data_IF_321544268486
#
_entry.id   IF_321544268486
#
_cell.length_a   1.000
_cell.length_b   1.000
_cell.length_c   1.000
_cell.angle_alpha   90.00
_cell.angle_beta   90.00
_cell.angle_gamma   90.00
#
_symmetry.space_group_name_H-M   'P 1'
#
loop_
_entity.id
_entity.type
_entity.pdbx_description
1 polymer ?
#
# COMPACT_ATOMS: atom_id res chain seq x y z
N UNK A 1 17.95 15.81 1.50
CA UNK A 1 16.15 15.83 1.77
C UNK A 1 16.17 17.30 1.48
N UNK A 2 15.08 17.58 0.57
CA UNK A 2 14.83 18.63 -0.02
C UNK A 2 13.06 18.87 0.53
N UNK A 3 13.18 20.53 1.11
CA UNK A 3 11.52 20.81 1.72
C UNK A 3 11.52 22.28 0.92
N UNK A 4 9.88 21.91 0.82
CA UNK A 4 9.34 22.81 -0.19
C UNK A 4 7.98 23.00 0.77
N UNK A 5 7.84 24.20 0.78
CA UNK A 5 6.38 24.78 1.45
C UNK A 5 5.32 24.98 0.92
N UNK A 6 4.34 24.57 1.25
CA UNK A 6 2.80 24.90 0.31
C UNK A 6 1.22 25.25 1.13
N UNK A 7 0.53 25.82 0.55
CA UNK A 7 -0.34 26.39 0.81
C UNK A 7 -1.30 24.99 1.63
N UNK A 8 -1.91 25.01 2.63
CA UNK A 8 -2.92 24.35 3.18
C UNK A 8 -4.20 24.35 2.19
N UNK A 9 -4.68 23.98 1.81
CA UNK A 9 -6.07 24.18 1.42
C UNK A 9 -7.17 21.93 0.96
N UNK A 10 -7.99 22.24 0.82
CA UNK A 10 -9.16 21.09 1.07
C UNK A 10 -9.35 21.37 -0.28
N UNK A 11 -8.94 22.32 -1.33
CA UNK A 11 -9.09 22.07 -2.78
C UNK A 11 -7.99 21.01 -3.32
N UNK A 12 -8.37 19.91 -4.17
CA UNK A 12 -7.24 19.09 -4.95
C UNK A 12 -7.01 19.33 -5.93
N UNK A 13 -7.27 20.57 -6.72
CA UNK A 13 -7.38 20.91 -8.09
C UNK A 13 -5.85 21.51 -7.82
N UNK A 14 -5.01 22.04 -8.87
CA UNK A 14 -3.61 22.47 -9.40
C UNK A 14 -3.62 24.07 -8.58
N UNK A 15 -2.73 24.46 -8.03
CA UNK A 15 -2.75 26.35 -7.92
C UNK A 15 -2.68 26.90 -8.98
N UNK A 16 -2.06 26.44 -10.21
CA UNK A 16 -2.05 26.90 -11.66
C UNK A 16 -2.44 26.19 -12.34
N UNK A 17 -2.84 26.57 -14.15
CA UNK A 17 -3.11 25.45 -15.00
C UNK A 17 -2.19 24.52 -15.45
N UNK A 18 -2.47 23.22 -15.45
CA UNK A 18 -1.88 22.11 -15.99
C UNK A 18 -0.98 22.66 -17.24
N UNK A 19 -0.96 23.51 -17.66
CA UNK A 19 0.21 24.08 -18.80
C UNK A 19 1.25 24.09 -18.23
N UNK A 20 1.60 25.33 -16.88
CA UNK A 20 2.15 25.35 -15.70
C UNK A 20 3.30 24.13 -15.55
N UNK A 21 2.83 22.99 -16.03
CA UNK A 21 3.16 21.37 -14.77
C UNK A 21 4.40 21.07 -16.54
N UNK A 22 3.28 20.91 -17.33
CA UNK A 22 3.89 20.16 -18.86
C UNK A 22 4.27 20.96 -20.01
N UNK A 23 4.37 22.40 -20.39
CA UNK A 23 4.71 23.19 -21.31
C UNK A 23 5.83 23.38 -20.87
N UNK A 24 7.05 23.12 -21.05
CA UNK A 24 8.65 23.23 -20.73
C UNK A 24 8.88 24.58 -21.47
N UNK A 25 8.16 25.29 -22.98
CA UNK A 25 8.19 26.24 -23.73
C UNK A 25 7.18 27.43 -23.14
N UNK A 26 6.02 26.96 -22.28
CA UNK A 26 5.54 28.24 -22.21
C UNK A 26 6.20 28.92 -20.74
N UNK A 27 5.83 30.68 -21.16
CA UNK A 27 5.88 31.29 -19.55
C UNK A 27 6.08 30.71 -18.20
N UNK A 28 4.82 30.61 -18.15
CA UNK A 28 3.78 30.17 -17.19
C UNK A 28 4.71 28.85 -16.59
N UNK A 29 5.44 28.10 -17.11
CA UNK A 29 6.02 26.95 -16.83
C UNK A 29 7.21 27.28 -16.16
N UNK A 30 8.10 28.60 -16.60
CA UNK A 30 9.02 29.12 -16.09
C UNK A 30 9.09 29.99 -14.33
N UNK A 31 7.73 30.28 -14.51
CA UNK A 31 7.25 31.09 -12.99
C UNK A 31 7.28 30.11 -11.86
N UNK A 32 7.16 28.50 -12.33
CA UNK A 32 7.19 28.27 -10.97
C UNK A 32 8.65 26.91 -10.69
N UNK A 33 9.59 27.03 -9.81
CA UNK A 33 10.59 26.00 -9.89
C UNK A 33 9.69 24.52 -9.74
N UNK A 34 11.04 23.30 -10.82
CA UNK A 34 10.19 22.03 -10.76
C UNK A 34 10.07 21.44 -9.28
N UNK A 35 10.66 21.90 -8.27
CA UNK A 35 10.08 21.05 -7.14
C UNK A 35 9.29 22.10 -6.32
N UNK A 36 8.53 22.88 -6.55
CA UNK A 36 7.61 23.48 -6.05
C UNK A 36 6.14 22.78 -7.25
N UNK A 37 6.45 22.27 -8.08
CA UNK A 37 5.49 21.50 -9.11
C UNK A 37 5.42 20.32 -8.25
N UNK A 38 6.60 19.58 -8.18
CA UNK A 38 6.47 18.05 -7.96
C UNK A 38 5.88 18.47 -6.37
N UNK A 39 5.82 19.42 -5.37
CA UNK A 39 5.13 20.03 -4.01
C UNK A 39 3.32 20.10 -4.24
N UNK A 40 3.38 20.34 -5.23
CA UNK A 40 2.11 20.34 -5.44
C UNK A 40 1.39 19.29 -5.83
N UNK A 41 1.85 18.71 -6.48
CA UNK A 41 1.47 17.63 -7.65
C UNK A 41 1.49 16.46 -6.12
N UNK A 42 2.28 16.44 -5.14
CA UNK A 42 2.78 15.48 -4.19
C UNK A 42 1.07 15.57 -2.97
N UNK A 43 1.30 16.71 -3.01
CA UNK A 43 -0.21 17.34 -1.69
C UNK A 43 -1.33 17.02 -2.03
N UNK A 44 -1.80 17.02 -3.00
CA UNK A 44 -3.02 16.43 -3.83
C UNK A 44 -3.22 15.32 -4.17
N UNK A 45 -2.33 14.83 -4.75
CA UNK A 45 -1.95 13.07 -4.71
C UNK A 45 -2.52 12.05 -3.82
N UNK A 46 -1.20 12.60 -2.40
CA UNK A 46 -1.78 12.33 -1.17
C UNK A 46 -3.39 12.23 -1.09
N UNK A 47 -4.11 13.52 -0.95
CA UNK A 47 -4.88 13.43 -0.60
C UNK A 47 -6.40 12.84 -1.62
N UNK A 48 -5.61 12.35 -2.75
CA UNK A 48 -6.78 11.28 -3.67
C UNK A 48 -7.10 12.33 -4.52
N UNK A 49 -6.23 13.27 -4.86
CA UNK A 49 -6.54 13.78 -6.69
C UNK A 49 -6.18 12.99 -7.51
N UNK A 50 -7.78 12.98 -8.28
CA UNK A 50 -7.06 12.28 -9.66
C UNK A 50 -7.12 12.92 -10.47
N UNK A 51 -5.80 13.93 -10.95
CA UNK A 51 -5.14 14.80 -11.84
C UNK A 51 -4.80 14.49 -13.45
N UNK A 52 -4.65 12.81 -13.67
CA UNK A 52 -4.49 12.83 -15.01
C UNK A 52 -5.55 12.97 -16.57
N UNK A 53 -6.82 13.36 -15.74
CA UNK A 53 -7.97 13.44 -16.43
C UNK A 53 -7.69 14.82 -17.48
N UNK A 54 -7.68 15.47 -16.11
CA UNK A 54 -7.07 17.29 -16.52
C UNK A 54 -5.95 17.54 -17.37
N UNK A 55 -4.99 16.57 -17.14
CA UNK A 55 -3.53 16.76 -17.81
C UNK A 55 -3.89 15.77 -19.26
N UNK A 56 -4.46 15.29 -19.79
CA UNK A 56 -5.16 14.37 -20.66
C UNK A 56 -5.59 15.29 -21.36
N UNK A 57 -6.96 16.18 -21.05
CA UNK A 57 -7.40 17.24 -21.57
C UNK A 57 -7.37 18.27 -22.05
N UNK A 58 -5.95 18.29 -20.99
CA UNK A 58 -4.91 19.88 -21.91
C UNK A 58 -4.51 19.51 -22.71
N UNK A 59 -3.98 18.24 -22.87
CA UNK A 59 -3.23 17.48 -24.29
C UNK A 59 -3.95 17.62 -25.47
N UNK A 60 -4.74 17.01 -25.04
CA UNK A 60 -5.97 16.82 -26.21
C UNK A 60 -6.54 18.31 -27.12
N UNK A 61 -6.67 19.32 -25.79
CA UNK A 61 -7.19 20.66 -26.43
C UNK A 61 -6.13 21.67 -27.15
N UNK A 62 -4.70 21.36 -26.46
CA UNK A 62 -3.18 22.11 -27.29
C UNK A 62 -3.33 21.41 -28.88
N UNK A 63 -3.17 20.19 -28.73
CA UNK A 63 -2.96 19.16 -29.90
C UNK A 63 -4.12 19.41 -31.25
N UNK A 64 -5.52 20.21 -30.68
CA UNK A 64 -6.46 20.93 -31.71
C UNK A 64 -5.65 21.72 -32.79
N UNK A 65 -4.97 22.66 -32.15
CA UNK A 65 -3.87 23.67 -32.94
C UNK A 65 -2.67 23.25 -33.73
N UNK A 66 -2.86 22.99 -35.46
CA UNK A 66 -2.14 22.46 -35.81
C UNK A 66 -0.47 23.11 -35.50
N UNK A 67 -0.28 24.08 -34.96
CA UNK A 67 1.43 24.49 -34.44
C UNK A 67 1.69 23.33 -33.30
N UNK A 68 0.45 22.49 -32.87
CA UNK A 68 0.87 22.01 -31.54
C UNK A 68 0.54 20.84 -31.73
N UNK A 69 0.70 20.13 -32.59
CA UNK A 69 0.13 18.35 -33.19
C UNK A 69 1.28 17.53 -32.34
N UNK A 70 2.48 17.78 -31.91
CA UNK A 70 3.65 17.32 -31.10
C UNK A 70 3.61 17.59 -29.35
N UNK A 71 2.79 18.34 -29.14
CA UNK A 71 2.29 18.96 -27.59
C UNK A 71 2.52 17.79 -26.72
N UNK A 72 2.01 16.48 -26.65
CA UNK A 72 1.99 15.19 -26.02
C UNK A 72 3.65 15.37 -26.05
N UNK A 73 4.39 15.41 -26.89
CA UNK A 73 5.67 14.94 -26.77
C UNK A 73 6.52 15.76 -25.44
N UNK A 74 6.15 16.98 -25.73
CA UNK A 74 6.66 18.37 -24.50
C UNK A 74 5.83 18.24 -23.09
N UNK A 75 4.75 17.59 -23.01
CA UNK A 75 4.22 16.62 -21.69
C UNK A 75 4.90 15.97 -21.40
N UNK A 76 5.30 14.64 -21.90
CA UNK A 76 6.09 13.72 -21.59
C UNK A 76 7.43 14.02 -21.23
N UNK A 77 8.21 14.83 -21.70
CA UNK A 77 9.46 15.23 -21.19
C UNK A 77 9.42 15.98 -20.45
N UNK A 78 8.39 16.57 -19.75
CA UNK A 78 8.43 17.62 -18.46
C UNK A 78 7.99 16.69 -17.48
N UNK A 79 6.97 15.13 -17.17
CA UNK A 79 7.11 14.44 -16.79
C UNK A 79 8.45 13.64 -16.52
N UNK A 80 8.67 13.25 -17.83
CA UNK A 80 10.15 12.51 -17.04
C UNK A 80 11.22 13.00 -16.29
N UNK A 81 11.09 14.71 -17.09
CA UNK A 81 12.30 15.60 -15.92
C UNK A 81 11.92 15.97 -14.73
N UNK A 82 10.67 15.78 -14.26
CA UNK A 82 10.41 15.49 -12.88
C UNK A 82 10.66 13.78 -12.42
N UNK A 83 10.32 13.04 -13.09
CA UNK A 83 11.01 11.57 -12.57
C UNK A 83 12.17 11.31 -12.30
N UNK A 84 13.61 11.94 -13.40
CA UNK A 84 14.35 12.36 -13.07
C UNK A 84 15.12 13.09 -11.90
N UNK A 85 14.61 14.12 -11.71
CA UNK A 85 14.78 14.95 -10.63
C UNK A 85 14.39 14.04 -9.05
N UNK A 86 13.53 13.48 -8.44
CA UNK A 86 13.22 12.21 -7.97
C UNK A 86 14.40 11.17 -8.25
N UNK A 87 14.85 10.95 -8.98
CA UNK A 87 16.06 9.86 -9.13
C UNK A 87 17.15 10.22 -8.81
N UNK A 88 17.88 10.42 -7.41
CA UNK A 88 19.58 10.74 -7.78
C UNK A 88 20.13 10.32 -8.38
N UNK A 89 20.96 10.48 -9.67
CA UNK A 89 21.57 9.83 -10.29
C UNK A 89 22.60 10.50 -10.34
N UNK A 90 24.38 10.79 -10.16
CA UNK A 90 25.31 11.27 -10.52
C UNK A 90 25.88 11.34 -12.01
N UNK A 91 25.04 11.17 -12.91
CA UNK A 91 25.60 10.73 -14.08
C UNK A 91 25.07 10.39 -15.64
N UNK A 92 24.02 10.19 -15.89
CA UNK A 92 22.87 9.95 -16.63
C UNK A 92 21.58 10.47 -16.66
N UNK A 93 21.44 11.28 -17.99
CA UNK A 93 20.05 11.91 -18.02
C UNK A 93 19.43 11.05 -19.21
N UNK A 94 18.19 10.21 -18.40
CA UNK A 94 17.58 9.71 -19.70
C UNK A 94 15.90 9.75 -19.56
N UNK A 95 15.55 11.25 -19.07
CA UNK A 95 14.64 11.60 -19.64
C UNK A 95 13.71 11.44 -21.28
N UNK A 96 14.99 11.59 -22.16
CA UNK A 96 14.29 11.43 -23.38
C UNK A 96 13.96 10.43 -23.72
N UNK A 97 14.64 9.00 -23.11
CA UNK A 97 14.18 7.51 -23.68
C UNK A 97 12.65 7.49 -22.80
N UNK A 98 12.89 7.90 -21.70
CA UNK A 98 11.59 7.60 -20.96
C UNK A 98 10.49 8.00 -21.44
N UNK A 99 10.68 9.67 -21.79
CA UNK A 99 9.51 10.31 -22.42
C UNK A 99 8.89 9.51 -23.87
N UNK A 100 10.28 8.89 -25.28
CA UNK A 100 9.89 8.08 -26.22
C UNK A 100 9.65 6.86 -26.02
N UNK A 101 9.90 6.00 -25.03
CA UNK A 101 9.28 4.84 -24.49
C UNK A 101 7.77 4.40 -24.13
N UNK A 102 7.48 5.77 -23.43
CA UNK A 102 6.07 5.47 -22.80
C UNK A 102 4.86 6.46 -23.18
N UNK A 103 4.33 6.02 -22.68
CA UNK A 103 2.30 7.19 -23.46
C UNK A 103 2.88 7.98 -22.01
N UNK A 104 2.25 9.08 -22.46
CA UNK A 104 1.83 9.92 -20.94
C UNK A 104 1.13 9.49 -20.31
N UNK A 105 -0.34 8.71 -20.48
CA UNK A 105 -0.73 8.34 -18.84
C UNK A 105 0.62 6.87 -18.27
N UNK A 106 1.21 6.39 -19.03
CA UNK A 106 1.91 5.56 -18.20
C UNK A 106 3.45 6.38 -17.62
N UNK A 107 4.03 7.75 -17.88
CA UNK A 107 5.05 8.16 -17.14
C UNK A 107 4.33 8.84 -16.09
N UNK A 108 2.81 9.63 -15.86
CA UNK A 108 2.16 9.79 -15.04
C UNK A 108 1.68 9.25 -13.91
N UNK A 109 1.06 7.93 -14.51
CA UNK A 109 1.34 6.50 -13.06
C UNK A 109 2.81 6.12 -12.85
N UNK A 110 3.58 6.50 -13.28
CA UNK A 110 5.31 6.43 -12.78
C UNK A 110 5.72 7.37 -12.15
N UNK A 111 5.47 8.67 -12.13
CA UNK A 111 5.52 9.98 -11.43
C UNK A 111 4.53 9.71 -10.16
N UNK A 112 3.68 9.12 -9.98
CA UNK A 112 2.54 9.36 -9.02
C UNK A 112 3.32 8.31 -8.15
N UNK A 113 3.59 6.94 -8.57
CA UNK A 113 4.43 6.01 -8.33
C UNK A 113 5.77 6.41 -6.82
N UNK A 114 6.70 7.39 -8.15
CA UNK A 114 7.58 7.93 -7.73
C UNK A 114 7.77 8.78 -6.70
N UNK A 115 6.62 9.51 -6.51
CA UNK A 115 6.05 10.62 -5.34
C UNK A 115 5.64 9.86 -4.03
N UNK A 116 4.22 8.80 -4.22
CA UNK A 116 4.20 8.21 -3.67
C UNK A 116 4.90 7.51 -2.65
N UNK A 117 5.90 6.91 -2.97
CA UNK A 117 6.94 6.43 -2.20
C UNK A 117 7.63 6.96 -1.26
N UNK A 118 7.84 8.27 -1.94
CA UNK A 118 9.18 9.34 -1.46
C UNK A 118 8.26 10.47 -0.52
N UNK A 119 7.40 10.84 -0.81
CA UNK A 119 6.37 12.11 -0.55
C UNK A 119 5.99 11.58 1.29
N UNK A 120 6.73 12.78 2.12
CA UNK A 120 5.86 13.12 3.68
C UNK A 120 5.42 15.04 3.46
N UNK A 121 4.84 14.89 4.87
CA UNK A 121 4.77 16.26 4.88
C UNK A 121 4.33 16.78 6.52
N UNK A 122 4.76 17.80 7.26
CA UNK A 122 4.74 18.49 8.25
C UNK A 122 3.66 19.22 8.30
N UNK A 123 2.62 19.60 9.44
CA UNK A 123 2.31 21.09 9.22
C UNK A 123 2.56 22.04 10.15
N UNK A 124 3.21 23.28 9.64
CA UNK A 124 3.59 23.99 10.25
C UNK A 124 2.81 24.46 10.76
N UNK A 125 1.93 25.38 10.53
CA UNK A 125 0.50 25.95 11.15
C UNK A 125 -0.66 25.56 10.25
N UNK A 126 -1.70 26.24 10.64
CA UNK A 126 -3.01 25.92 9.67
C UNK A 126 -3.15 26.28 8.17
N UNK A 127 -2.45 27.03 7.79
CA UNK A 127 -2.53 27.68 6.46
C UNK A 127 -1.26 27.10 5.20
N UNK A 128 -0.26 26.35 5.92
CA UNK A 128 1.08 26.04 5.61
C UNK A 128 1.30 24.27 5.72
N UNK A 129 1.95 23.95 4.60
CA UNK A 129 2.40 21.96 4.68
C UNK A 129 3.83 22.26 4.24
N UNK A 130 4.91 21.60 4.83
CA UNK A 130 6.18 21.46 4.57
C UNK A 130 6.29 19.59 4.00
N UNK A 131 6.45 20.04 2.65
CA UNK A 131 6.55 18.59 1.63
C UNK A 131 7.91 18.43 1.64
N UNK A 132 8.20 17.24 2.00
CA UNK A 132 9.31 16.28 2.05
C UNK A 132 9.70 15.42 1.11
N UNK A 133 10.51 14.95 0.40
CA UNK A 133 11.03 14.09 -0.29
C UNK A 133 12.22 13.33 0.44
N UNK A 134 12.01 11.67 0.39
CA UNK A 134 13.08 10.73 1.17
C UNK A 134 13.90 10.94 -0.06
N UNK A 135 15.25 10.76 -0.42
CA UNK A 135 16.21 10.59 -1.18
C UNK A 135 16.08 9.36 -1.83
N UNK A 136 16.62 8.56 -2.96
CA UNK A 136 16.39 7.34 -3.52
C UNK A 136 17.34 7.48 -4.68
N UNK A 137 18.84 6.99 -4.27
CA UNK A 137 19.72 6.71 -5.42
C UNK A 137 19.57 5.71 -6.34
N UNK A 138 19.68 6.23 -8.04
CA UNK A 138 19.76 5.12 -9.18
C UNK A 138 21.30 5.21 -9.48
N UNK A 139 21.74 3.99 -9.57
CA UNK A 139 22.47 3.77 -10.50
C UNK A 139 22.69 2.78 -12.10
N UNK A 140 22.57 3.66 -12.33
CA UNK A 140 21.82 3.40 -14.32
C UNK A 140 22.64 2.42 -14.74
N UNK A 141 24.44 2.29 -14.31
CA UNK A 141 25.57 1.74 -14.14
C UNK A 141 24.80 0.01 -13.82
N UNK A 142 24.79 -0.20 -12.62
CA UNK A 142 24.39 -0.73 -11.72
C UNK A 142 23.33 -1.79 -12.49
N UNK A 143 22.17 -0.99 -12.68
CA UNK A 143 21.04 -1.74 -12.90
C UNK A 143 21.14 -2.43 -14.71
N UNK A 144 22.08 -1.46 -15.64
CA UNK A 144 22.03 -2.11 -16.71
C UNK A 144 22.94 -3.50 -16.54
N UNK A 145 24.01 -3.54 -16.16
CA UNK A 145 24.94 -4.86 -15.27
C UNK A 145 24.12 -5.78 -15.19
N UNK A 146 22.31 -5.93 -14.62
CA UNK A 146 21.99 -6.68 -14.45
C UNK A 146 21.23 -7.37 -15.90
N UNK A 147 21.30 -6.62 -16.44
CA UNK A 147 20.58 -7.11 -18.01
C UNK A 147 21.71 -7.76 -19.34
N UNK A 148 22.99 -7.12 -18.71
CA UNK A 148 24.21 -7.26 -19.79
C UNK A 148 24.21 -8.71 -20.46
N UNK A 149 23.41 -10.00 -20.08
CA UNK A 149 23.65 -11.09 -20.75
C UNK A 149 22.00 -11.25 -21.74
N UNK A 150 21.43 -10.42 -21.78
CA UNK A 150 20.07 -10.45 -21.94
C UNK A 150 20.12 -10.23 -23.52
N UNK A 151 19.55 -10.75 -24.57
CA UNK A 151 19.86 -10.75 -25.57
C UNK A 151 18.88 -9.28 -26.37
N UNK A 152 17.80 -8.69 -25.58
CA UNK A 152 17.36 -7.65 -25.52
C UNK A 152 18.03 -6.79 -24.49
N UNK A 153 19.04 -6.64 -24.30
CA UNK A 153 19.41 -5.82 -22.99
C UNK A 153 18.68 -4.03 -23.12
N UNK A 154 19.12 -3.65 -23.94
CA UNK A 154 18.27 -1.91 -24.00
C UNK A 154 17.11 -2.08 -24.16
N UNK A 155 15.85 -3.49 -24.24
CA UNK A 155 14.56 -2.96 -24.30
C UNK A 155 14.15 -2.98 -22.44
N UNK A 156 14.85 -4.29 -22.28
CA UNK A 156 14.57 -5.12 -20.79
C UNK A 156 14.95 -4.24 -19.93
N UNK A 157 16.59 -3.28 -20.03
CA UNK A 157 16.76 -1.90 -19.25
C UNK A 157 15.67 -0.97 -18.99
N UNK A 158 15.01 -0.05 -20.56
CA UNK A 158 14.28 0.64 -20.70
C UNK A 158 12.95 0.28 -19.37
N UNK A 159 12.56 -0.75 -19.95
CA UNK A 159 11.43 -1.66 -19.82
C UNK A 159 11.68 -1.38 -18.19
N UNK A 160 12.09 -1.36 -17.33
CA UNK A 160 12.88 -2.02 -15.78
C UNK A 160 12.98 -0.46 -15.45
N UNK A 161 13.60 0.63 -15.94
CA UNK A 161 13.68 1.83 -15.42
C UNK A 161 12.42 2.48 -15.85
N UNK A 162 11.38 2.10 -16.60
CA UNK A 162 9.90 2.73 -16.53
C UNK A 162 8.95 2.43 -15.52
N UNK A 163 9.59 1.61 -14.44
CA UNK A 163 8.75 1.37 -13.04
C UNK A 163 9.63 2.20 -12.15
N UNK A 164 8.89 2.36 -10.70
CA UNK A 164 9.40 2.07 -9.47
C UNK A 164 9.87 1.53 -8.91
N UNK A 165 10.63 -0.14 -9.44
CA UNK A 165 10.49 -1.14 -8.18
C UNK A 165 11.98 -0.78 -8.31
N UNK A 166 12.72 -0.02 -9.06
CA UNK A 166 14.15 0.40 -8.55
C UNK A 166 13.97 1.12 -7.23
N UNK A 167 12.95 2.34 -7.25
CA UNK A 167 12.63 3.12 -5.90
C UNK A 167 12.40 1.99 -4.98
N UNK A 168 11.17 1.34 -5.13
CA UNK A 168 10.39 0.06 -3.78
C UNK A 168 12.04 -0.17 -3.01
N UNK A 169 13.29 -0.89 -4.22
CA UNK A 169 14.18 -1.43 -3.55
C UNK A 169 15.51 -0.62 -2.93
N UNK A 170 15.43 0.80 -3.07
CA UNK A 170 16.73 1.50 -2.75
C UNK A 170 16.05 2.52 -1.96
N UNK A 171 14.54 2.54 -1.59
CA UNK A 171 13.93 3.58 -0.61
C UNK A 171 14.36 3.13 1.04
N UNK A 172 15.27 3.71 1.68
CA UNK A 172 15.14 3.63 3.03
C UNK A 172 14.11 4.43 3.79
N UNK A 173 13.17 2.95 4.60
CA UNK A 173 11.78 3.42 5.43
C UNK A 173 12.06 3.15 6.80
N UNK A 174 11.91 4.44 7.59
CA UNK A 174 11.23 4.42 9.01
C UNK A 174 9.96 4.63 9.65
N UNK A 175 10.14 4.34 10.82
CA UNK A 175 9.15 4.38 11.11
C UNK A 175 8.30 5.56 11.52
N UNK A 176 8.85 7.04 11.90
CA UNK A 176 8.46 7.90 11.66
C UNK A 176 7.79 8.27 10.39
N UNK A 177 8.59 8.33 9.20
CA UNK A 177 8.17 8.62 8.25
C UNK A 177 7.03 7.75 8.26
N UNK A 178 6.72 6.56 8.09
CA UNK A 178 5.77 5.78 7.57
C UNK A 178 4.33 5.59 8.35
N UNK A 179 4.87 6.46 9.89
CA UNK A 179 3.38 7.64 10.34
C UNK A 179 2.55 8.27 9.37
N UNK A 180 3.26 9.60 8.61
CA UNK A 180 3.22 10.51 8.31
C UNK A 180 3.14 9.76 6.86
N UNK A 181 3.37 8.98 5.83
CA UNK A 181 2.86 8.46 4.79
C UNK A 181 1.55 7.98 4.64
N UNK A 182 0.49 7.28 5.94
CA UNK A 182 -0.03 6.64 6.28
C UNK A 182 -1.47 7.46 5.63
N UNK A 183 -2.11 6.99 4.59
CA UNK A 183 -3.28 7.42 4.22
C UNK A 183 -4.47 6.95 4.83
N UNK A 184 -3.97 5.27 5.03
CA UNK A 184 -5.53 4.78 5.86
C UNK A 184 -5.91 5.64 7.34
N UNK A 185 -4.61 6.39 8.44
CA UNK A 185 -4.80 6.88 9.12
C UNK A 185 -5.97 8.34 8.57
N UNK A 186 -6.01 8.90 7.90
CA UNK A 186 -7.10 9.88 7.18
C UNK A 186 -8.30 9.78 7.50
N UNK A 187 -8.47 7.99 6.75
CA UNK A 187 -9.81 7.45 6.76
C UNK A 187 -10.47 7.38 8.47
N UNK A 188 -9.18 6.89 9.27
CA UNK A 188 -9.33 6.58 10.54
C UNK A 188 -10.03 7.31 11.31
N UNK A 189 -10.13 8.61 11.55
CA UNK A 189 -10.87 9.87 11.63
C UNK A 189 -12.19 9.92 10.92
N UNK A 190 -12.07 9.69 10.04
CA UNK A 190 -13.67 9.24 9.07
C UNK A 190 -14.45 8.49 10.27
N UNK A 191 -13.97 7.68 10.57
CA UNK A 191 -14.69 5.87 10.90
C UNK A 191 -15.64 6.56 12.16
N UNK A 192 -15.70 7.66 12.90
CA UNK A 192 -16.06 8.34 14.19
C UNK A 192 -17.26 8.60 13.76
N UNK A 193 -18.40 8.00 14.37
CA UNK A 193 -19.75 8.56 14.06
C UNK A 193 -20.54 7.40 12.89
N UNK A 194 -19.22 6.97 12.09
CA UNK A 194 -19.96 6.03 11.16
C UNK A 194 -20.89 4.50 11.25
N UNK A 195 -21.58 3.97 10.55
CA UNK A 195 -21.98 2.33 10.41
C UNK A 195 -21.14 1.49 10.41
N UNK A 196 -21.01 0.45 11.21
CA UNK A 196 -19.98 -0.60 10.79
C UNK A 196 -20.14 -1.34 9.23
N UNK A 197 -21.33 -0.81 8.48
CA UNK A 197 -22.02 -1.41 7.00
C UNK A 197 -23.06 -0.22 6.63
N UNK A 198 -22.27 -0.09 5.63
CA UNK A 198 -23.55 0.71 4.49
C UNK A 198 -23.32 -0.04 3.13
N UNK A 199 -24.28 1.09 2.40
CA UNK A 199 -24.56 0.62 0.82
C UNK A 199 -24.54 1.56 0.41
N UNK A 200 -24.31 3.05 0.85
CA UNK A 200 -24.24 4.15 0.70
C UNK A 200 -23.06 5.01 -0.26
N UNK A 201 -22.75 5.42 -0.87
CA UNK A 201 -21.76 6.22 -1.65
C UNK A 201 -21.32 6.81 -0.61
N UNK A 202 -21.89 7.98 -0.43
CA UNK A 202 -21.40 8.81 1.17
C UNK A 202 -20.57 8.68 2.48
N UNK A 203 -20.95 6.81 2.12
CA UNK A 203 -20.39 6.09 3.36
C UNK A 203 -18.86 5.69 2.87
N UNK A 204 -18.80 5.64 1.93
CA UNK A 204 -17.36 4.56 1.19
C UNK A 204 -16.10 5.11 2.15
N UNK A 205 -15.78 4.28 2.27
CA UNK A 205 -14.34 4.19 2.83
C UNK A 205 -13.01 3.80 1.82
N UNK A 206 -12.80 4.46 1.17
CA UNK A 206 -11.79 4.09 -0.14
C UNK A 206 -10.53 4.87 0.65
N UNK A 207 -9.18 4.62 0.22
CA UNK A 207 -8.15 5.05 0.49
C UNK A 207 -7.70 6.08 -0.61
N UNK A 208 -7.65 7.46 -0.25
CA UNK A 208 -7.24 8.49 -0.98
C UNK A 208 -6.45 8.31 -2.40
N UNK A 209 -7.39 8.71 -3.66
CA UNK A 209 -6.83 8.09 -4.78
C UNK A 209 -7.36 6.42 -5.44
N UNK A 210 -7.76 5.81 -4.40
CA UNK A 210 -8.10 4.51 -5.24
C UNK A 210 -9.20 4.27 -5.51
N UNK A 211 -10.73 5.79 -5.62
CA UNK A 211 -11.45 5.58 -6.08
C UNK A 211 -11.82 5.46 -7.31
N UNK A 212 -11.44 6.00 -8.17
CA UNK A 212 -11.91 6.07 -9.67
C UNK A 212 -11.18 4.39 -10.01
N UNK A 213 -10.34 3.73 -9.88
CA UNK A 213 -10.07 2.30 -9.77
C UNK A 213 -11.05 1.31 -9.48
N UNK A 214 -11.70 1.58 -8.30
CA UNK A 214 -12.72 0.79 -7.72
C UNK A 214 -14.03 0.74 -7.77
N UNK A 215 -13.87 1.91 -8.16
CA UNK A 215 -15.15 1.85 -8.81
C UNK A 215 -15.30 1.69 -10.12
N UNK A 216 -14.65 1.71 -10.69
CA UNK A 216 -14.30 1.09 -12.40
C UNK A 216 -14.43 -0.83 -12.58
N UNK A 217 -13.39 -1.05 -11.35
CA UNK A 217 -12.99 -2.58 -11.13
C UNK A 217 -14.60 -3.09 -10.94
N UNK A 218 -15.28 -2.46 -9.40
CA UNK A 218 -16.42 -2.70 -9.24
C UNK A 218 -17.81 -2.73 -10.18
N UNK A 219 -17.87 -1.84 -11.19
CA UNK A 219 -18.84 -1.56 -12.45
C UNK A 219 -18.80 -2.70 -13.61
N UNK A 220 -17.12 -3.48 -13.43
CA UNK A 220 -16.60 -4.47 -14.62
C UNK A 220 -16.87 -6.19 -14.08
N UNK A 221 -16.65 -6.12 -12.75
CA UNK A 221 -16.91 -7.29 -12.45
C UNK A 221 -17.96 -7.74 -11.72
N UNK A 222 -18.13 -9.44 -11.95
CA UNK A 222 -19.13 -10.44 -11.37
C UNK A 222 -19.18 -9.82 -9.80
N UNK A 223 -20.35 -9.72 -8.91
CA UNK A 223 -20.71 -9.14 -7.62
C UNK A 223 -19.71 -9.78 -6.39
N UNK A 224 -19.63 -11.27 -6.73
CA UNK A 224 -18.53 -12.05 -5.79
C UNK A 224 -17.04 -11.56 -5.63
N UNK A 225 -16.44 -10.49 -6.34
CA UNK A 225 -15.64 -9.85 -7.19
C UNK A 225 -15.23 -8.79 -6.64
N UNK A 226 -16.50 -8.07 -6.80
CA UNK A 226 -16.68 -6.41 -6.27
C UNK A 226 -15.61 -6.15 -4.89
N UNK A 227 -15.14 -5.39 -4.78
CA UNK A 227 -14.56 -4.56 -3.40
C UNK A 227 -16.09 -3.90 -2.84
N UNK A 228 -15.95 -4.53 -1.31
CA UNK A 228 -17.35 -4.12 -0.41
C UNK A 228 -16.47 -2.94 0.23
N UNK A 229 -16.71 -1.26 0.11
CA UNK A 229 -15.85 -0.31 0.52
C UNK A 229 -16.76 0.39 1.25
N UNK A 230 -18.65 -0.31 1.71
CA UNK A 230 -19.15 0.29 3.10
C UNK A 230 -18.87 -0.28 4.36
N UNK A 231 -17.85 -1.14 4.30
CA UNK A 231 -17.49 -1.88 5.24
C UNK A 231 -15.96 -1.32 5.82
N UNK A 232 -15.78 -1.33 7.29
CA UNK A 232 -14.19 -0.71 7.14
C UNK A 232 -13.17 -1.62 6.84
N UNK A 233 -12.42 -0.35 5.92
CA UNK A 233 -11.02 -1.20 5.26
C UNK A 233 -10.19 -2.11 6.32
N UNK A 234 -9.84 -3.05 6.00
CA UNK A 234 -8.56 -3.97 6.93
C UNK A 234 -6.98 -4.28 6.47
N UNK A 235 -6.65 -3.53 5.77
CA UNK A 235 -4.96 -3.95 5.24
C UNK A 235 -4.47 -4.32 6.15
N UNK A 236 -4.47 -4.37 7.29
CA UNK A 236 -3.79 -4.97 8.61
C UNK A 236 -4.94 -4.64 9.81
N UNK A 237 -4.40 -5.82 10.65
CA UNK A 237 -4.65 -5.74 12.05
C UNK A 237 -3.96 -6.37 13.05
N UNK A 238 -4.87 -5.95 14.22
CA UNK A 238 -3.73 -6.16 15.02
C UNK A 238 -2.33 -5.52 15.87
N UNK A 239 -1.72 -6.12 16.22
CA UNK A 239 -0.17 -5.07 16.84
C UNK A 239 0.84 -4.83 15.80
N UNK A 240 0.48 -4.92 14.61
CA UNK A 240 1.29 -5.15 13.38
C UNK A 240 2.57 -4.36 13.41
N UNK A 241 3.20 -3.28 13.88
CA UNK A 241 4.61 -3.03 14.53
C UNK A 241 5.39 -3.90 15.03
N UNK A 242 4.37 -4.31 16.84
CA UNK A 242 5.44 -4.95 17.63
C UNK A 242 5.18 -6.47 17.54
N UNK A 243 4.11 -7.03 16.74
CA UNK A 243 3.87 -8.68 16.57
C UNK A 243 4.71 -9.63 16.65
N UNK A 244 4.80 -10.66 16.70
CA UNK A 244 6.20 -11.70 16.68
C UNK A 244 5.83 -12.38 15.07
N UNK A 245 4.42 -12.61 15.19
CA UNK A 245 4.33 -13.27 13.61
C UNK A 245 3.06 -12.10 12.52
N UNK A 246 3.52 -12.06 11.33
CA UNK A 246 2.85 -11.58 10.91
C UNK A 246 1.87 -12.23 9.52
N UNK A 247 1.07 -12.78 9.56
CA UNK A 247 -0.27 -13.32 8.16
C UNK A 247 -0.51 -12.70 7.23
N UNK A 248 0.43 -13.07 5.97
CA UNK A 248 0.08 -12.57 5.16
C UNK A 248 -0.97 -12.90 3.78
N UNK A 249 -2.30 -12.38 4.17
CA UNK A 249 -3.52 -12.72 2.87
C UNK A 249 -3.38 -11.69 1.33
N UNK A 250 -4.27 -12.04 0.97
CA UNK A 250 -4.64 -11.40 -0.18
C UNK A 250 -5.32 -9.87 0.26
N UNK A 251 -6.68 -10.37 0.83
CA UNK A 251 -7.98 -9.13 1.10
C UNK A 251 -8.21 -9.39 2.48
N UNK A 252 -9.12 -8.73 3.35
CA UNK A 252 -9.99 -9.37 4.28
C UNK A 252 -10.68 -10.43 4.65
N UNK A 253 -11.55 -10.56 3.40
CA UNK A 253 -12.61 -11.86 3.29
C UNK A 253 -13.92 -10.88 3.37
N UNK A 254 -15.10 -11.68 2.79
CA UNK A 254 -16.60 -10.91 2.52
C UNK A 254 -17.44 -11.77 2.85
N UNK A 255 -18.31 -12.24 4.30
CA UNK A 255 -19.36 -12.87 4.29
C UNK A 255 -20.36 -12.43 4.85
N UNK A 256 -21.70 -12.02 3.87
CA UNK A 256 -22.11 -11.24 3.99
C UNK A 256 -23.33 -11.28 5.34
N UNK A 257 -23.39 -12.34 6.00
CA UNK A 257 -23.45 -13.08 7.31
C UNK A 257 -22.88 -12.31 8.08
N UNK A 258 -21.66 -12.07 7.95
CA UNK A 258 -20.59 -11.98 9.23
C UNK A 258 -20.67 -10.45 9.19
N UNK A 259 -19.87 -10.06 8.04
CA UNK A 259 -19.99 -8.61 7.57
C UNK A 259 -21.29 -7.40 7.43
N UNK A 260 -22.41 -8.07 7.07
CA UNK A 260 -23.48 -6.76 7.34
C UNK A 260 -24.15 -7.72 8.23
N UNK A 261 -25.16 -8.74 8.21
CA UNK A 261 -25.99 -9.31 9.34
C UNK A 261 -25.77 -9.31 10.37
N UNK A 262 -24.24 -9.76 11.46
CA UNK A 262 -24.21 -9.57 12.55
C UNK A 262 -24.09 -8.33 12.93
N UNK A 263 -23.20 -7.49 12.59
CA UNK A 263 -22.74 -6.10 12.85
C UNK A 263 -23.81 -5.32 12.49
N UNK A 264 -24.72 -5.41 11.27
CA UNK A 264 -26.23 -4.76 11.54
C UNK A 264 -26.78 -4.85 12.72
N UNK A 265 -26.61 -6.27 13.39
CA UNK A 265 -27.70 -6.59 15.00
C UNK A 265 -26.92 -6.03 15.86
N UNK A 266 -25.76 -5.83 15.98
CA UNK A 266 -25.28 -4.59 17.47
C UNK A 266 -25.66 -4.09 17.56
N UNK A 267 -25.80 -3.90 18.91
CA UNK A 267 -25.95 -2.58 19.60
C UNK A 267 -24.94 -1.41 19.87
N UNK A 268 -25.08 -0.15 19.74
CA UNK A 268 -24.40 1.03 19.28
C UNK A 268 -22.92 1.01 20.02
N UNK A 269 -22.96 0.32 21.38
CA UNK A 269 -21.83 0.27 22.06
C UNK A 269 -20.66 -0.85 21.81
N UNK A 270 -20.92 -1.91 21.24
CA UNK A 270 -20.17 -2.64 20.35
C UNK A 270 -20.03 -2.29 18.74
N UNK A 271 -21.05 -1.79 18.24
CA UNK A 271 -20.55 -1.35 17.14
C UNK A 271 -19.27 -0.02 16.77
N UNK A 272 -18.92 0.68 18.09
CA UNK A 272 -18.31 1.36 18.60
C UNK A 272 -16.75 1.08 18.96
N UNK A 273 -16.89 -0.60 19.88
CA UNK A 273 -16.03 -0.81 20.06
C UNK A 273 -15.41 -1.39 18.95
N UNK A 274 -15.73 -2.28 17.78
CA UNK A 274 -15.22 -2.57 16.24
C UNK A 274 -14.89 -1.43 15.42
N UNK A 275 -15.51 -0.32 15.75
CA UNK A 275 -14.78 0.65 15.22
C UNK A 275 -13.25 1.27 15.90
N UNK A 276 -13.41 1.22 16.75
CA UNK A 276 -12.21 1.46 17.63
C UNK A 276 -11.05 0.52 17.53
N UNK A 277 -11.55 -0.99 17.30
CA UNK A 277 -10.52 -1.91 16.99
C UNK A 277 -10.02 -1.23 15.55
N UNK A 278 -10.34 -1.25 14.83
CA UNK A 278 -10.21 -0.78 13.38
C UNK A 278 -9.57 0.51 13.19
N UNK A 279 -9.97 1.70 14.06
CA UNK A 279 -9.08 2.83 13.60
C UNK A 279 -7.99 2.64 14.72
N UNK A 280 -7.87 2.32 15.40
CA UNK A 280 -6.56 1.76 16.18
C UNK A 280 -5.76 0.82 15.37
N UNK A 281 -6.28 -0.26 14.17
CA UNK A 281 -5.51 -0.61 13.72
C UNK A 281 -4.41 0.06 12.73
N UNK A 282 -5.72 1.04 11.81
CA UNK A 282 -5.14 2.04 11.09
C UNK A 282 -4.14 2.82 11.19
N UNK A 283 -3.89 3.29 11.94
CA UNK A 283 -3.41 4.06 12.56
C UNK A 283 -1.97 3.82 13.21
N UNK A 284 -1.69 2.33 13.21
CA UNK A 284 -0.53 1.86 13.97
C UNK A 284 -0.31 1.74 15.62
N UNK A 285 -1.92 2.13 16.15
CA UNK A 285 -2.27 1.41 17.27
C UNK A 285 -2.79 0.36 17.78
N UNK A 286 -2.92 -0.44 17.14
CA UNK A 286 -3.84 -1.48 17.15
C UNK A 286 -2.77 -2.55 18.12
N UNK A 287 -3.60 -3.08 19.51
CA UNK A 287 -2.94 -3.37 20.72
C UNK A 287 -2.87 -5.71 20.37
N UNK A 288 -4.28 -5.81 19.69
CA UNK A 288 -4.60 -7.28 18.90
C UNK A 288 -5.24 -6.94 18.01
N UNK A 289 -5.54 -8.73 17.40
CA UNK A 289 -6.63 -8.93 16.41
C UNK A 289 -8.10 -9.07 16.90
N UNK A 290 -8.01 -9.41 18.16
CA UNK A 290 -9.52 -9.28 19.10
C UNK A 290 -9.12 -8.38 20.81
N UNK A 291 -9.72 -7.53 20.70
CA UNK A 291 -10.07 -6.75 22.04
C UNK A 291 -10.68 -7.58 23.15
N UNK A 292 -10.43 -7.69 24.40
CA UNK A 292 -11.24 -7.93 25.41
C UNK A 292 -12.60 -8.59 25.26
N UNK A 293 -13.15 -7.76 24.03
CA UNK A 293 -14.74 -8.01 23.89
C UNK A 293 -15.04 -9.03 22.91
N UNK A 294 -16.15 -9.45 23.83
CA UNK A 294 -17.14 -10.63 22.66
C UNK A 294 -17.26 -10.30 20.94
N UNK A 295 -17.28 -8.93 20.72
CA UNK A 295 -17.80 -8.82 19.16
C UNK A 295 -16.94 -8.72 18.67
N UNK A 296 -15.44 -8.58 18.85
CA UNK A 296 -14.67 -8.24 17.99
C UNK A 296 -14.64 -10.32 17.40
N UNK A 297 -14.60 -11.24 17.99
CA UNK A 297 -14.77 -12.47 18.06
C UNK A 297 -16.06 -12.81 17.34
N UNK A 298 -17.03 -12.39 17.63
CA UNK A 298 -18.47 -12.85 16.54
C UNK A 298 -18.45 -12.22 15.44
N UNK A 299 -17.61 -10.61 15.31
CA UNK A 299 -17.31 -10.59 13.84
C UNK A 299 -16.43 -11.36 13.13
N UNK A 300 -15.79 -12.13 13.99
CA UNK A 300 -15.01 -13.08 12.78
C UNK A 300 -15.43 -14.80 12.80
N UNK A 301 -16.68 -14.78 13.27
CA UNK A 301 -17.57 -16.35 13.27
C UNK A 301 -16.51 -17.03 14.26
N UNK A 302 -16.25 -16.41 15.61
CA UNK A 302 -14.61 -17.06 16.16
C UNK A 302 -13.54 -18.11 15.06
N UNK A 303 -13.31 -17.65 13.97
CA UNK A 303 -13.00 -18.06 12.74
C UNK A 303 -11.38 -18.23 13.90
N UNK A 304 -10.58 -17.52 14.05
CA UNK A 304 -9.27 -16.74 14.02
C UNK A 304 -9.00 -17.93 15.83
N UNK A 305 -9.89 -17.44 16.70
CA UNK A 305 -9.65 -18.48 17.52
C UNK A 305 -9.98 -19.94 17.75
N UNK A 306 -10.73 -20.43 16.38
CA UNK A 306 -10.56 -21.71 16.53
C UNK A 306 -9.18 -22.03 15.57
N UNK A 307 -8.82 -21.33 14.25
CA UNK A 307 -7.59 -22.01 13.75
C UNK A 307 -6.42 -21.76 14.80
N UNK A 308 -6.31 -21.13 16.07
CA UNK A 308 -4.91 -20.79 16.48
C UNK A 308 -5.21 -21.68 17.55
N UNK A 309 -6.35 -22.61 18.02
CA UNK A 309 -6.53 -23.52 19.29
C UNK A 309 -5.08 -23.98 19.65
N UNK A 310 -5.06 -25.14 18.56
CA UNK A 310 -3.76 -25.77 18.63
C UNK A 310 -2.30 -25.13 18.72
N UNK A 311 -2.14 -23.87 18.22
CA UNK A 311 -1.03 -23.32 18.21
C UNK A 311 -0.87 -22.67 19.01
N UNK A 312 -2.16 -22.03 20.43
CA UNK A 312 -2.10 -21.24 21.45
C UNK A 312 -1.91 -22.28 22.71
N UNK A 313 -2.23 -23.75 22.49
CA UNK A 313 -2.34 -25.10 23.89
C UNK A 313 -0.12 -25.06 23.59
N UNK A 314 -0.17 -25.19 22.46
CA UNK A 314 1.17 -25.29 22.28
C UNK A 314 2.71 -24.44 22.40
N UNK A 315 1.88 -23.11 22.01
CA UNK A 315 2.84 -22.00 22.36
C UNK A 315 3.11 -21.45 23.72
N UNK A 316 1.71 -21.36 24.51
CA UNK A 316 1.48 -20.55 25.88
C UNK A 316 1.11 -21.58 26.86
N UNK A 317 0.75 -22.86 26.61
CA UNK A 317 -0.30 -23.44 27.53
C UNK A 317 -1.80 -23.32 28.07
N UNK A 318 -2.53 -22.42 27.28
CA UNK A 318 -3.82 -22.46 27.02
C UNK A 318 -4.52 -22.16 25.92
N UNK A 319 -5.81 -22.35 26.28
CA UNK A 319 -6.59 -22.25 24.85
C UNK A 319 -6.56 -20.94 24.37
N UNK A 320 -7.24 -21.18 22.69
CA UNK A 320 -6.93 -19.01 22.46
C UNK A 320 -8.00 -18.78 22.94
N UNK A 321 -9.46 -19.69 23.33
CA UNK A 321 -10.27 -19.43 24.06
C UNK A 321 -10.44 -18.37 25.37
N UNK A 322 -9.33 -18.28 25.76
CA UNK A 322 -8.97 -17.73 26.95
C UNK A 322 -9.58 -15.59 26.75
N UNK A 323 -9.97 -15.35 27.79
CA UNK A 323 -10.13 -13.59 27.40
C UNK A 323 -8.45 -13.23 27.31
N UNK A 324 -8.49 -11.93 27.03
CA UNK A 324 -6.91 -11.16 26.76
C UNK A 324 -5.93 -12.81 26.24
N UNK A 325 -6.13 -13.68 25.60
CA UNK A 325 -4.74 -14.79 25.35
C UNK A 325 -3.84 -14.03 24.51
N UNK A 326 -2.48 -13.99 25.09
CA UNK A 326 -1.49 -13.32 24.25
C UNK A 326 -0.77 -13.31 23.29
N UNK A 327 -1.54 -14.78 22.24
CA UNK A 327 -1.61 -15.11 21.24
C UNK A 327 -2.44 -14.24 19.93
N UNK A 328 -3.04 -13.23 20.56
CA UNK A 328 -3.92 -12.36 19.71
C UNK A 328 -3.12 -10.90 19.87
N UNK A 329 -2.26 -10.81 20.38
CA UNK A 329 -1.46 -9.60 20.72
C UNK A 329 0.25 -10.03 19.59
N UNK A 330 0.69 -11.05 19.70
CA UNK A 330 1.69 -11.55 18.86
C UNK A 330 1.81 -12.37 17.68
N UNK A 331 0.24 -12.51 16.69
CA UNK A 331 -0.36 -12.20 15.31
C UNK A 331 -0.80 -11.44 15.25
N UNK A 332 -0.53 -10.13 13.76
CA UNK A 332 -0.75 -9.90 13.08
C UNK A 332 -1.28 -10.16 11.27
N UNK A 333 -2.37 -9.04 10.82
CA UNK A 333 -2.88 -9.81 9.74
C UNK A 333 -2.22 -8.28 8.52
N UNK A 334 -1.61 -9.32 7.80
CA UNK A 334 -1.11 -7.44 7.27
C UNK A 334 -1.82 -8.09 5.04
N UNK A 335 -2.87 -7.32 4.74
CA UNK A 335 -3.39 -7.73 3.33
C UNK A 335 -2.28 -6.74 2.24
N UNK A 336 -2.31 -7.29 1.09
CA UNK A 336 -1.99 -7.60 -0.19
C UNK A 336 -3.31 -5.75 -0.77
N UNK A 337 -4.37 -5.73 -0.14
CA UNK A 337 -5.43 -5.12 -0.77
C UNK A 337 -6.69 -5.18 1.28
N UNK A 338 -6.92 -3.91 1.35
CA UNK A 338 -7.19 -3.44 2.42
C UNK A 338 -9.02 -3.36 2.23
N UNK A 339 -9.49 -3.68 1.59
CA UNK A 339 -10.74 -3.86 0.84
C UNK A 339 -11.57 -5.12 0.58
N UNK A 340 -12.98 -5.68 1.29
CA UNK A 340 -13.15 -6.80 1.40
C UNK A 340 -13.92 -7.62 0.12
N UNK A 341 -13.71 -8.46 -0.30
CA UNK A 341 -14.72 -9.13 -1.71
C UNK A 341 -14.72 -10.68 -0.88
N UNK A 342 -15.83 -11.15 -1.73
CA UNK A 342 -16.25 -12.89 -1.12
C UNK A 342 -15.14 -13.54 -1.85
N UNK A 343 -14.58 -13.12 -3.26
CA UNK A 343 -13.57 -13.65 -3.40
C UNK A 343 -12.25 -12.75 -4.04
N UNK A 344 -11.52 -13.22 -4.05
CA UNK A 344 -10.38 -12.25 -4.35
C UNK A 344 -9.55 -12.41 -6.12
N UNK A 345 -9.64 -11.01 -6.40
CA UNK A 345 -9.77 -11.08 -8.05
C UNK A 345 -8.36 -9.79 -8.30
N UNK A 346 -7.35 -10.59 -8.75
CA UNK A 346 -6.60 -9.51 -9.15
C UNK A 346 -6.17 -9.17 -10.26
N UNK A 347 -6.44 -7.40 -10.64
CA UNK A 347 -5.69 -7.07 -11.81
C UNK A 347 -4.63 -6.57 -11.98
N UNK A 348 -4.04 -5.89 -12.65
CA UNK A 348 -2.89 -5.24 -13.34
C UNK A 348 -2.86 -4.27 -12.47
N UNK A 349 -4.00 -3.29 -12.45
CA UNK A 349 -4.16 -2.23 -11.93
C UNK A 349 -3.55 -2.07 -10.45
N UNK A 350 -4.09 -3.02 -9.90
CA UNK A 350 -3.81 -3.00 -7.75
C UNK A 350 -2.80 -2.51 -7.33
N UNK A 351 -1.39 -3.25 -8.33
CA UNK A 351 0.20 -2.40 -8.05
C UNK A 351 -0.06 -1.12 -7.83
N UNK A 352 -0.92 -0.35 -8.76
CA UNK A 352 -0.32 1.14 -8.94
C UNK A 352 -1.60 1.75 -8.34
N UNK A 353 -2.20 1.44 -7.00
CA UNK A 353 -3.11 1.90 -6.24
C UNK A 353 -2.59 2.67 -5.55
N UNK A 354 -2.69 3.70 -5.17
CA UNK A 354 -1.74 4.58 -3.78
C UNK A 354 -2.01 3.59 -2.46
N UNK A 355 -3.00 2.93 -2.09
CA UNK A 355 -3.08 1.77 -0.74
C UNK A 355 -1.72 0.52 -0.80
N UNK A 356 -1.62 0.49 -2.34
CA UNK A 356 -0.88 -0.96 -2.41
C UNK A 356 0.67 -0.35 -2.76
N UNK A 357 1.07 0.84 -3.25
CA UNK A 357 2.20 1.56 -2.78
C UNK A 357 2.69 1.77 -1.24
N UNK A 358 2.12 2.08 -0.42
CA UNK A 358 1.69 2.24 1.13
C UNK A 358 2.26 0.88 1.44
N UNK A 359 1.28 -0.12 0.83
CA UNK A 359 1.27 -1.56 1.54
C UNK A 359 2.27 -2.19 1.17
N UNK A 360 3.49 -1.47 -0.09
CA UNK A 360 4.49 -2.14 -0.33
C UNK A 360 6.22 -0.98 0.23
N UNK A 361 5.52 -0.21 1.00
CA UNK A 361 6.92 0.51 1.78
C UNK A 361 6.48 -0.03 3.12
N UNK A 362 5.20 -0.21 3.87
CA UNK A 362 5.28 -0.87 5.43
C UNK A 362 5.64 -2.69 4.87
N UNK A 363 5.29 -3.70 3.58
CA UNK A 363 6.01 -5.04 3.90
C UNK A 363 7.93 -4.43 3.77
N UNK A 364 8.17 -3.37 2.97
CA UNK A 364 9.90 -3.20 2.73
C UNK A 364 10.22 -3.19 4.55
N UNK A 365 9.33 -2.44 5.17
CA UNK A 365 10.04 -1.50 6.67
C UNK A 365 9.54 -3.15 7.89
N UNK A 366 8.69 -4.00 7.90
CA UNK A 366 8.41 -4.64 8.53
C UNK A 366 9.50 -6.31 8.15
N UNK A 367 9.50 -5.65 6.59
CA UNK A 367 10.87 -7.61 6.29
C UNK A 367 12.50 -6.97 6.87
N UNK A 368 12.66 -5.60 6.60
CA UNK A 368 14.10 -5.04 6.76
C UNK A 368 14.36 -4.30 8.03
N UNK A 369 13.30 -3.89 8.90
CA UNK A 369 13.58 -3.30 10.04
C UNK A 369 13.49 -3.62 11.36
N UNK A 370 12.32 -4.98 10.86
CA UNK A 370 12.20 -5.74 11.93
C UNK A 370 12.33 -7.08 12.01
N UNK A 371 12.06 -8.11 13.19
CA UNK A 371 12.81 -9.63 13.05
C UNK A 371 11.04 -10.44 12.88
N UNK A 372 10.30 -9.94 12.14
CA UNK A 372 9.07 -10.69 12.46
C UNK A 372 9.03 -11.99 11.67
N UNK A 373 8.50 -12.94 11.91
CA UNK A 373 8.08 -14.35 11.04
C UNK A 373 7.23 -14.02 10.18
N UNK A 374 7.05 -14.03 8.99
CA UNK A 374 6.19 -13.95 8.11
C UNK A 374 5.30 -15.26 7.59
N UNK A 375 3.91 -15.76 8.24
CA UNK A 375 3.54 -16.72 7.46
C UNK A 375 2.36 -16.49 6.29
N UNK A 376 2.77 -16.97 5.61
CA UNK A 376 2.63 -17.21 4.14
C UNK A 376 1.29 -18.38 3.93
N UNK A 377 0.03 -18.07 3.57
CA UNK A 377 -0.98 -19.74 3.83
C UNK A 377 -1.72 -19.81 2.33
N UNK A 378 -1.40 -18.85 1.39
CA UNK A 378 -1.86 -18.42 0.15
C UNK A 378 -0.95 -17.55 -0.56
N UNK A 379 -1.06 -17.57 -2.07
CA UNK A 379 -0.41 -16.74 -2.86
C UNK A 379 1.00 -16.40 -2.76
N UNK A 380 2.29 -17.20 -2.25
CA UNK A 380 3.32 -17.04 -2.19
C UNK A 380 4.01 -16.31 -3.21
N UNK A 381 3.50 -16.48 -4.36
CA UNK A 381 4.10 -15.61 -5.62
C UNK A 381 4.19 -14.32 -5.77
N UNK A 382 2.94 -13.86 -5.46
CA UNK A 382 2.35 -12.46 -4.82
C UNK A 382 2.92 -11.43 -3.87
N UNK A 383 2.84 -12.65 -3.10
CA UNK A 383 3.76 -11.92 -1.64
C UNK A 383 5.32 -12.13 -2.36
N UNK A 384 6.17 -13.19 -2.97
CA UNK A 384 7.43 -12.72 -3.90
C UNK A 384 7.54 -11.22 -4.43
N UNK A 385 6.11 -11.63 -5.34
CA UNK A 385 6.68 -10.48 -6.15
C UNK A 385 6.62 -8.78 -5.24
N UNK A 386 5.86 -8.62 -4.01
CA UNK A 386 5.89 -7.55 -3.91
C UNK A 386 7.06 -6.98 -2.64
N UNK A 387 7.49 -8.16 -2.16
CA UNK A 387 8.77 -7.95 -1.03
C UNK A 387 10.02 -7.91 -2.32
N UNK A 388 9.52 -8.07 -3.66
CA UNK A 388 11.29 -7.95 -4.35
C UNK A 388 12.13 -9.45 -4.40
N UNK A 389 12.83 -9.79 -5.42
CA UNK A 389 13.81 -10.90 -5.14
C UNK A 389 14.57 -11.02 -3.81
N UNK A 390 15.62 -9.54 -3.61
CA UNK A 390 16.34 -9.86 -2.99
C UNK A 390 15.64 -9.55 -1.62
N UNK A 391 14.81 -9.41 -1.18
CA UNK A 391 14.22 -9.13 0.32
C UNK A 391 13.85 -10.36 0.63
N UNK A 392 13.02 -11.07 -0.39
CA UNK A 392 12.41 -12.40 -0.12
C UNK A 392 13.41 -13.29 0.13
N UNK A 393 14.78 -13.65 -0.89
CA UNK A 393 16.04 -14.80 -0.32
C UNK A 393 16.29 -14.23 0.96
N UNK A 394 16.67 -12.91 1.25
CA UNK A 394 17.00 -13.09 2.72
C UNK A 394 16.17 -13.38 3.90
N UNK A 395 15.05 -13.49 3.66
CA UNK A 395 14.01 -13.72 4.50
C UNK A 395 14.14 -15.36 5.01
N UNK A 396 13.99 -15.41 3.54
CA UNK A 396 14.13 -17.24 3.81
C UNK A 396 15.54 -17.52 4.15
N UNK A 397 16.52 -17.39 3.77
CA UNK A 397 17.80 -17.51 4.83
C UNK A 397 17.82 -16.94 6.18
N UNK A 398 16.87 -15.93 6.41
CA UNK A 398 17.11 -15.70 7.81
C UNK A 398 15.76 -16.60 8.59
N UNK A 399 15.62 -17.35 7.76
CA UNK A 399 14.06 -18.61 8.36
C UNK A 399 12.83 -17.52 8.67
N UNK A 400 12.82 -16.72 8.44
CA UNK A 400 11.58 -15.67 8.39
C UNK A 400 10.20 -16.20 7.73
N UNK A 401 10.29 -16.90 6.89
CA UNK A 401 9.76 -17.59 5.87
C UNK A 401 9.14 -18.72 6.21
N UNK A 402 7.64 -18.77 6.64
CA UNK A 402 6.81 -19.67 7.08
C UNK A 402 5.68 -19.91 5.56
N UNK A 403 5.70 -20.78 4.74
CA UNK A 403 4.87 -21.40 4.05
C UNK A 403 4.54 -22.59 3.96
N UNK A 404 3.26 -22.90 3.02
CA UNK A 404 3.15 -24.47 3.08
C UNK A 404 3.75 -25.31 2.39
N UNK A 405 4.06 -26.31 2.93
CA UNK A 405 4.80 -27.60 1.82
C UNK A 405 3.78 -28.26 1.03
N UNK A 406 2.64 -27.60 0.50
CA UNK A 406 2.11 -28.25 -0.93
C UNK A 406 0.90 -27.15 -1.54
N UNK A 407 0.54 -27.58 -2.36
CA UNK A 407 -0.49 -26.41 -3.56
C UNK A 407 -1.39 -26.26 -2.84
N UNK A 408 -2.31 -26.93 -1.55
CA UNK A 408 -3.16 -27.13 -1.01
C UNK A 408 -4.15 -25.59 -0.59
N UNK A 409 -5.44 -25.41 -0.65
CA UNK A 409 -5.93 -23.90 -0.92
C UNK A 409 -6.97 -24.24 0.93
N UNK A 410 -6.57 -25.14 1.98
CA UNK A 410 -6.53 -24.89 3.24
C UNK A 410 -5.69 -23.75 4.24
N UNK A 411 -6.39 -23.37 4.59
CA UNK A 411 -5.92 -22.10 5.42
C UNK A 411 -5.70 -22.04 6.96
N UNK A 412 -5.55 -23.72 7.07
CA UNK A 412 -5.74 -24.63 8.88
C UNK A 412 -4.13 -24.01 9.01
N UNK A 413 -3.98 -23.91 10.45
CA UNK A 413 -2.27 -24.15 11.16
C UNK A 413 -2.40 -25.19 11.87
N UNK A 414 -1.52 -26.06 10.97
CA UNK A 414 -1.15 -27.05 11.70
C UNK A 414 -0.15 -27.51 11.33
N UNK A 415 0.92 -28.93 11.75
CA UNK A 415 2.36 -29.74 11.33
C UNK A 415 1.88 -30.52 9.79
N UNK A 416 0.59 -30.50 9.48
CA UNK A 416 0.08 -31.16 8.62
C UNK A 416 0.00 -30.54 6.77
N UNK A 417 -0.15 -28.82 6.99
CA UNK A 417 -0.37 -28.12 6.48
C UNK A 417 1.25 -26.96 6.36
N UNK A 418 1.73 -26.59 7.35
CA UNK A 418 3.05 -26.34 7.29
C UNK A 418 4.69 -27.10 7.38
N UNK A 419 4.17 -27.91 6.34
CA UNK A 419 5.08 -29.18 6.27
C UNK A 419 6.98 -28.63 6.45
N UNK A 420 6.94 -27.89 5.26
CA UNK A 420 8.08 -26.75 4.70
C UNK A 420 8.87 -26.62 6.24
N UNK A 421 10.29 -26.98 6.23
CA UNK A 421 11.31 -26.90 6.82
C UNK A 421 10.53 -26.86 8.54
N UNK A 422 9.79 -27.91 8.64
CA UNK A 422 9.54 -28.22 10.15
C UNK A 422 8.73 -26.77 10.39
N UNK A 423 7.56 -26.09 9.24
CA UNK A 423 7.32 -24.51 9.74
C UNK A 423 6.22 -24.58 10.91
N UNK A 424 5.47 -25.36 11.09
CA UNK A 424 4.68 -25.44 12.40
C UNK A 424 5.29 -24.91 13.89
N UNK A 425 6.65 -26.07 13.94
CA UNK A 425 7.21 -25.91 15.17
C UNK A 425 8.21 -24.91 15.17
N UNK A 426 8.65 -24.14 14.26
CA UNK A 426 9.24 -22.73 14.12
C UNK A 426 7.78 -21.46 14.66
N UNK A 427 6.98 -21.75 13.90
CA UNK A 427 5.64 -20.84 14.67
C UNK A 427 5.82 -21.16 16.31
N UNK A 428 5.42 -21.87 16.88
CA UNK A 428 5.44 -22.48 18.37
C UNK A 428 6.33 -21.56 18.70
N UNK A 429 7.78 -21.91 18.37
CA UNK A 429 8.98 -21.95 19.42
C UNK A 429 9.14 -20.05 18.62
N UNK A 430 8.85 -19.37 17.97
CA UNK A 430 8.77 -18.05 17.54
C UNK A 430 7.90 -17.51 18.69
N UNK A 431 6.53 -18.07 19.02
CA UNK A 431 5.46 -17.55 19.61
C UNK A 431 5.52 -17.61 21.15
N UNK A 432 6.64 -18.75 21.70
CA UNK A 432 6.84 -19.46 23.23
C UNK A 432 7.15 -17.55 24.00
N UNK A 433 6.64 -17.33 24.69
CA UNK A 433 7.76 -16.34 25.91
C UNK A 433 8.78 -16.50 25.87
N UNK A 434 9.36 -15.94 25.63
CA UNK A 434 11.04 -15.06 25.95
C UNK A 434 10.90 -15.92 27.64
N UNK A 435 11.69 -16.66 28.11
CA UNK A 435 12.35 -17.69 28.92
C UNK A 435 12.45 -16.33 30.70
N UNK A 436 12.95 -15.22 29.72
CA UNK A 436 13.62 -13.90 30.90
C UNK A 436 12.98 -12.65 30.48
N UNK A 437 11.56 -12.43 30.96
CA UNK A 437 10.99 -11.38 30.96
C UNK A 437 10.35 -11.48 32.27
#
# INVERSE_FOLDING_TARGET
MKSITVIRTSDLSLPHSVRSYTDGCAHEYSETDPWTKIAQLAYRLKRGANLLPDFLEDIERHMEHPAYQSYENTAKQSIASYIELLRIDENHIFTIELAESNSFKKLFQLLTEEILYRYWEENVNDDKVVCHFDDVHYSYNEIASRYANSPTLKRDFIKYISTSQETLRNIEVEKYNLDLKNGWAMLAEDLYGYTLWSDKEEDERIYPGDDSFIHDFNNKVESKYKYVVGVPPMPFSGNLLDAKVVILTLNPGYVEKVNKTQCMAMIPAQKEQLLSLMRNALTFQGEGIYDGYECSRVQGDYYWQKAFDQLAMEAYGSPSSEIYHPIYHDIAFFQLIGYHSEKFKYSAGIKHLPSTIFTNLLAKYLATKTDKTFLILRSESLWKETFGEEVWNKLEEEGRLITKGHKGMSQKITRGNLKKDNGFDKLVNVLKPNKHE
#
